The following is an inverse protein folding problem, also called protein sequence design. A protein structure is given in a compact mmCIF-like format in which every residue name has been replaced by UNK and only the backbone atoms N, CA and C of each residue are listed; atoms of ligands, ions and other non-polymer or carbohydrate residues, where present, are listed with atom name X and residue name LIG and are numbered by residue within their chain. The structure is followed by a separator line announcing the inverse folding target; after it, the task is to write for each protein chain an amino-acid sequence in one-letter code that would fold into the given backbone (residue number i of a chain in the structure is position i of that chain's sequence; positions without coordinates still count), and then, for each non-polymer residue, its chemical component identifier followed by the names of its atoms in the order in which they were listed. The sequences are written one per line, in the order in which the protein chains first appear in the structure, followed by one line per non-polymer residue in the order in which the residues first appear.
data_IF_132280412598
#
_entry.id   IF_132280412598
#
_cell.length_a   1.000
_cell.length_b   1.000
_cell.length_c   1.000
_cell.angle_alpha   90.00
_cell.angle_beta   90.00
_cell.angle_gamma   90.00
#
_symmetry.space_group_name_H-M   'P 1'
#
loop_
_entity.id
_entity.type
_entity.pdbx_description
1 polymer ?
#
# COMPACT_ATOMS: atom_id res chain seq x y z
N UNK A 1 -8.19 8.52 7.41
CA UNK A 1 -8.59 8.01 6.32
C UNK A 1 -6.65 8.57 5.74
N UNK A 2 -5.95 7.87 5.08
CA UNK A 2 -4.47 8.68 4.77
C UNK A 2 -4.70 8.25 2.72
N UNK A 3 -4.81 9.65 2.40
CA UNK A 3 -4.73 9.42 0.54
C UNK A 3 -3.25 9.37 0.54
N UNK A 4 -2.83 8.73 -0.36
CA UNK A 4 -1.47 9.16 -1.32
C UNK A 4 -1.78 9.56 -2.62
N UNK A 5 -1.70 11.30 -2.57
CA UNK A 5 -1.54 11.64 -4.01
C UNK A 5 0.25 11.58 -5.00
N UNK A 6 -0.82 10.78 -6.06
CA UNK A 6 0.43 10.33 -6.79
C UNK A 6 1.01 11.60 -7.60
N UNK A 7 2.33 12.18 -7.97
CA UNK A 7 2.59 12.58 -8.98
C UNK A 7 3.15 12.26 -10.29
N UNK A 8 3.17 12.98 -11.89
CA UNK A 8 3.28 12.61 -13.10
C UNK A 8 4.76 12.23 -12.68
N UNK A 9 5.87 12.97 -11.72
CA UNK A 9 7.17 12.96 -11.78
C UNK A 9 7.14 11.31 -10.50
N UNK A 10 6.55 10.50 -10.39
CA UNK A 10 6.95 9.40 -9.79
C UNK A 10 6.88 9.45 -8.25
N UNK A 11 7.03 10.77 -7.66
CA UNK A 11 6.42 10.88 -6.27
C UNK A 11 5.38 10.50 -5.68
N UNK A 12 5.38 10.33 -4.46
CA UNK A 12 3.85 10.55 -3.82
C UNK A 12 4.31 11.34 -2.26
N UNK A 13 3.46 11.61 -2.24
CA UNK A 13 2.42 12.56 -0.68
C UNK A 13 2.00 11.71 0.31
N UNK A 14 2.41 11.16 1.24
CA UNK A 14 1.38 10.86 2.25
C UNK A 14 0.70 11.95 3.32
N UNK A 15 -0.31 12.18 3.41
CA UNK A 15 -1.28 13.21 3.72
C UNK A 15 -2.10 12.38 4.65
N UNK A 16 -2.43 12.71 5.92
CA UNK A 16 -3.30 12.70 6.73
C UNK A 16 -3.96 13.03 6.41
N UNK A 17 -6.26 13.00 6.28
CA UNK A 17 -7.46 13.45 6.02
C UNK A 17 -8.17 14.80 5.95
N UNK A 18 -7.21 15.59 6.71
CA UNK A 18 -7.24 16.97 7.11
C UNK A 18 -6.53 17.49 6.16
N UNK A 19 -5.48 16.55 6.06
CA UNK A 19 -4.37 17.66 4.80
C UNK A 19 -4.82 17.50 2.91
N UNK A 20 -5.45 16.37 3.21
CA UNK A 20 -5.86 16.17 1.97
C UNK A 20 -7.56 17.22 1.36
N UNK A 21 -8.08 17.40 1.97
CA UNK A 21 -9.09 18.27 1.71
C UNK A 21 -8.44 19.59 1.05
N UNK A 22 -6.94 20.39 1.72
CA UNK A 22 -6.89 21.34 1.37
C UNK A 22 -5.48 21.14 -0.01
N UNK A 23 -5.09 20.20 -0.22
CA UNK A 23 -4.49 19.97 -1.41
C UNK A 23 -5.68 19.64 -2.63
N UNK A 24 -6.11 18.88 -2.91
CA UNK A 24 -7.43 19.29 -3.80
C UNK A 24 -7.85 19.88 -3.92
N UNK A 25 -8.10 21.35 -3.65
CA UNK A 25 -8.61 22.17 -3.72
C UNK A 25 -7.60 23.39 -4.52
N UNK A 26 -6.30 23.21 -4.44
CA UNK A 26 -5.40 23.87 -4.78
C UNK A 26 -5.33 24.34 -6.46
N UNK A 27 -5.65 24.81 -7.16
CA UNK A 27 -4.78 25.33 -8.93
C UNK A 27 -3.59 25.03 -8.53
N UNK A 28 -2.69 24.49 -9.81
CA UNK A 28 -2.01 23.89 -10.28
C UNK A 28 -0.80 25.89 -10.17
N UNK A 29 -0.08 25.44 -9.02
CA UNK A 29 1.35 26.94 -8.61
C UNK A 29 1.04 27.73 -7.36
N UNK A 30 -0.30 26.78 -6.85
CA UNK A 30 -0.17 28.09 -5.14
C UNK A 30 -0.35 27.47 -4.08
N UNK A 31 0.81 27.66 -3.22
CA UNK A 31 0.93 26.88 -1.82
C UNK A 31 -0.48 27.29 -0.47
N UNK A 32 -0.70 26.29 -0.47
CA UNK A 32 -1.74 26.14 0.67
C UNK A 32 -0.94 26.10 2.00
N UNK A 33 -0.78 27.01 2.88
CA UNK A 33 -0.14 26.11 4.23
C UNK A 33 -1.34 26.23 4.93
N UNK A 34 -2.02 24.64 5.57
CA UNK A 34 -2.53 24.66 6.48
C UNK A 34 -2.30 25.07 7.86
N UNK A 35 -3.32 25.91 8.53
CA UNK A 35 -3.62 26.54 10.13
C UNK A 35 -2.62 25.59 10.88
N UNK A 36 -2.97 23.92 11.10
CA UNK A 36 -1.89 23.25 11.55
C UNK A 36 -1.05 22.44 10.82
N UNK A 37 0.38 22.04 11.58
CA UNK A 37 1.71 21.26 10.72
C UNK A 37 0.93 20.00 10.32
N UNK A 38 0.33 20.19 8.67
CA UNK A 38 0.04 18.98 8.17
C UNK A 38 1.66 18.46 7.95
N UNK A 39 2.01 17.27 8.47
CA UNK A 39 3.10 16.53 8.27
C UNK A 39 3.49 15.74 6.77
N UNK A 40 3.28 16.72 5.94
CA UNK A 40 3.63 15.97 4.44
C UNK A 40 5.18 15.55 4.25
N UNK A 41 4.45 14.19 4.32
CA UNK A 41 6.25 13.09 4.07
C UNK A 41 6.35 12.81 3.02
N UNK A 42 7.35 13.21 2.00
CA UNK A 42 7.59 12.89 0.71
C UNK A 42 8.10 11.86 0.21
N UNK A 43 7.73 10.86 -0.72
CA UNK A 43 8.03 9.57 -0.51
C UNK A 43 8.88 9.53 -1.69
N UNK A 44 9.81 8.53 -2.24
CA UNK A 44 10.90 8.97 -2.95
C UNK A 44 9.88 6.76 -3.84
N UNK A 45 10.51 6.64 -5.06
CA UNK A 45 10.52 5.12 -5.56
C UNK A 45 11.80 4.24 -4.43
N UNK A 46 11.51 3.31 -3.74
CA UNK A 46 12.71 3.05 -3.57
C UNK A 46 13.50 1.96 -4.45
N UNK A 47 14.63 1.36 -3.94
CA UNK A 47 14.88 0.22 -4.62
C UNK A 47 14.35 -1.03 -4.13
N UNK A 48 14.72 -2.54 -4.69
CA UNK A 48 14.30 -3.78 -4.26
C UNK A 48 14.43 -4.42 -2.93
N UNK A 49 14.05 -4.05 -1.88
CA UNK A 49 14.46 -4.47 -0.31
C UNK A 49 14.10 -6.01 -0.42
N UNK A 50 12.99 -6.33 -1.42
CA UNK A 50 12.62 -7.89 -1.28
C UNK A 50 12.99 -8.49 -2.40
N UNK A 51 13.96 -8.36 -3.21
CA UNK A 51 14.58 -8.90 -4.01
C UNK A 51 14.60 -10.96 -3.59
N UNK A 52 14.54 -11.43 -4.50
CA UNK A 52 14.54 -12.66 -4.14
C UNK A 52 13.34 -13.41 -3.26
N UNK A 53 12.91 -12.51 -2.22
CA UNK A 53 12.04 -13.00 -1.21
C UNK A 53 10.35 -13.11 -2.30
N UNK A 54 10.17 -14.54 -1.93
CA UNK A 54 8.72 -15.24 -1.99
C UNK A 54 8.05 -14.35 -1.37
N UNK A 55 6.94 -13.48 -1.95
CA UNK A 55 5.70 -12.75 -1.52
C UNK A 55 4.31 -13.34 -1.58
N UNK A 56 3.72 -13.04 -1.31
CA UNK A 56 2.26 -13.67 -1.34
C UNK A 56 0.95 -12.69 -0.89
N UNK A 57 0.06 -12.72 -1.77
CA UNK A 57 -1.05 -11.99 -1.60
C UNK A 57 -1.80 -12.90 -0.15
N UNK A 58 -2.13 -13.03 0.91
CA UNK A 58 -2.57 -14.14 2.29
C UNK A 58 -3.61 -13.83 2.32
N UNK A 59 -5.14 -14.15 2.70
CA UNK A 59 -6.08 -13.83 2.89
C UNK A 59 -7.55 -14.72 2.84
N UNK A 60 -8.48 -14.16 3.00
CA UNK A 60 -9.92 -15.08 3.16
C UNK A 60 -10.16 -15.70 1.78
N UNK A 61 -9.71 -15.20 0.22
CA UNK A 61 -10.00 -16.03 -0.79
C UNK A 61 -8.84 -16.93 -1.02
N UNK A 62 -7.65 -17.06 -0.09
CA UNK A 62 -6.78 -18.34 -0.02
C UNK A 62 -6.91 -19.26 1.10
N UNK A 63 -7.69 -18.93 2.52
CA UNK A 63 -7.98 -19.53 3.35
C UNK A 63 -6.72 -19.08 4.16
N UNK A 64 -5.52 -17.81 4.12
CA UNK A 64 -4.87 -17.58 4.59
C UNK A 64 -3.51 -18.48 3.97
N UNK A 65 -3.17 -19.37 2.60
CA UNK A 65 -2.14 -20.39 2.32
C UNK A 65 -1.16 -19.24 1.52
N UNK A 66 0.10 -19.75 0.98
CA UNK A 66 0.80 -19.02 0.40
C UNK A 66 0.48 -19.69 -1.08
N UNK A 67 -0.75 -19.03 -2.15
CA UNK A 67 -1.01 -19.63 -3.36
C UNK A 67 -1.29 -18.63 -4.09
N UNK A 68 -1.49 -16.84 -3.67
CA UNK A 68 -1.18 -16.05 -5.11
C UNK A 68 0.00 -14.91 -4.98
N UNK A 69 0.71 -15.54 -5.14
CA UNK A 69 2.32 -15.01 -5.49
C UNK A 69 2.55 -14.16 -5.85
N UNK A 70 3.10 -12.73 -5.71
CA UNK A 70 3.30 -11.33 -6.25
C UNK A 70 4.47 -11.60 -7.00
N UNK A 71 4.15 -10.62 -8.18
CA UNK A 71 5.55 -10.56 -9.24
C UNK A 71 5.93 -9.66 -8.90
N UNK A 72 6.73 -9.46 -9.25
CA UNK A 72 7.81 -7.86 -9.12
C UNK A 72 7.19 -7.40 -10.70
N UNK A 73 6.83 -5.88 -10.56
CA UNK A 73 6.71 -5.49 -11.56
C UNK A 73 7.40 -4.21 -11.72
N UNK A 74 8.60 -3.67 -11.07
CA UNK A 74 9.55 -2.93 -11.21
C UNK A 74 9.96 -2.72 -9.58
N UNK A 75 10.94 -1.69 -9.54
CA UNK A 75 11.86 -1.53 -8.08
C UNK A 75 11.02 -1.32 -6.97
N UNK A 76 10.94 -2.48 -5.80
CA UNK A 76 10.15 -2.38 -4.55
C UNK A 76 8.99 -2.59 -4.83
N UNK A 77 8.75 -2.79 -5.67
CA UNK A 77 6.99 -2.88 -6.42
C UNK A 77 6.12 -4.25 -6.75
N UNK A 78 5.28 -5.25 -6.13
CA UNK A 78 5.18 -6.04 -6.63
C UNK A 78 3.52 -6.43 -6.60
N UNK A 79 3.26 -7.74 -7.52
CA UNK A 79 1.62 -7.42 -7.69
C UNK A 79 0.93 -8.70 -8.04
N UNK A 80 -0.15 -9.20 -7.56
CA UNK A 80 -0.90 -10.26 -7.71
C UNK A 80 -2.20 -10.13 -8.40
N UNK A 81 -2.50 -10.34 -9.09
CA UNK A 81 -4.08 -10.48 -9.71
C UNK A 81 -5.35 -11.48 -9.25
N UNK A 82 -5.65 -11.39 -8.56
CA UNK A 82 -6.24 -12.40 -7.49
C UNK A 82 -7.92 -12.30 -7.71
N UNK A 83 -8.65 -13.31 -8.33
CA UNK A 83 -10.29 -13.60 -8.65
C UNK A 83 -10.65 -13.29 -7.15
N UNK A 84 -11.57 -12.02 -6.70
CA UNK A 84 -12.79 -12.00 -5.50
C UNK A 84 -13.92 -12.71 -5.90
N UNK A 85 -14.73 -12.97 -5.05
CA UNK A 85 -15.99 -12.68 -4.97
C UNK A 85 -16.61 -11.55 -4.36
N UNK A 86 -17.78 -11.63 -4.39
CA UNK A 86 -18.50 -10.13 -3.86
C UNK A 86 -18.25 -10.40 -2.49
N UNK A 87 -18.43 -9.11 -1.52
CA UNK A 87 -18.46 -9.15 -0.40
C UNK A 87 -17.06 -8.92 0.60
N UNK A 88 -16.56 -8.73 1.53
CA UNK A 88 -15.41 -8.27 2.50
C UNK A 88 -14.44 -9.45 1.91
N UNK A 89 -13.41 -8.83 1.98
CA UNK A 89 -11.89 -9.37 2.13
C UNK A 89 -11.40 -9.03 3.16
N UNK A 90 -10.13 -10.09 3.40
CA UNK A 90 -9.42 -9.88 4.95
C UNK A 90 -8.07 -10.09 4.02
N UNK A 91 -7.19 -9.47 4.15
CA UNK A 91 -5.59 -9.94 3.79
C UNK A 91 -4.41 -9.33 4.28
N UNK A 92 -3.23 -10.08 3.92
CA UNK A 92 -2.18 -9.48 4.23
C UNK A 92 -1.14 -9.61 2.82
N UNK A 93 0.28 -9.13 3.04
CA UNK A 93 1.03 -9.83 2.39
C UNK A 93 2.28 -10.42 3.22
N UNK A 94 2.60 -11.57 2.79
CA UNK A 94 3.53 -12.18 3.40
C UNK A 94 4.38 -12.96 2.71
N UNK A 95 5.27 -13.39 3.35
CA UNK A 95 6.08 -14.66 3.02
C UNK A 95 5.55 -16.17 3.86
N UNK A 96 6.28 -16.92 2.96
CA UNK A 96 5.73 -18.78 3.62
C UNK A 96 5.97 -18.57 5.18
N UNK A 97 6.70 -18.16 5.63
CA UNK A 97 6.95 -18.19 6.84
C UNK A 97 6.90 -17.10 7.91
N UNK A 98 5.38 -16.44 7.63
CA UNK A 98 4.94 -14.93 8.06
C UNK A 98 6.18 -14.62 8.95
N UNK A 99 7.40 -14.49 8.09
CA UNK A 99 8.82 -13.81 8.92
C UNK A 99 8.42 -12.34 9.25
N UNK A 100 9.10 -11.58 10.22
CA UNK A 100 9.05 -10.58 10.53
C UNK A 100 9.36 -9.15 9.58
N UNK A 101 10.43 -9.62 8.69
CA UNK A 101 10.73 -8.86 7.73
C UNK A 101 9.68 -8.87 6.33
N UNK A 102 8.79 -9.90 6.69
CA UNK A 102 8.08 -9.68 5.43
C UNK A 102 6.75 -10.41 5.48
N UNK A 103 6.02 -9.05 6.75
CA UNK A 103 4.53 -9.80 6.28
C UNK A 103 3.76 -8.49 6.95
N UNK A 104 2.88 -7.72 6.09
CA UNK A 104 2.41 -6.44 6.06
C UNK A 104 1.36 -6.65 6.14
N UNK A 105 1.24 -5.90 6.97
CA UNK A 105 -0.64 -5.89 7.43
C UNK A 105 -1.15 -4.42 8.07
N UNK A 106 -2.12 -4.14 7.82
CA UNK A 106 -2.71 -2.81 8.44
C UNK A 106 -2.33 -2.31 10.14
N UNK A 107 -2.84 -1.35 10.38
CA UNK A 107 -3.48 -0.17 9.78
C UNK A 107 -2.57 0.34 8.58
N UNK A 108 -3.16 0.50 7.91
CA UNK A 108 -2.38 2.02 7.10
C UNK A 108 -2.72 3.51 7.44
N UNK A 109 -0.96 3.53 8.43
CA UNK A 109 -1.02 5.39 8.77
C UNK A 109 -0.09 5.58 8.19
N UNK A 110 0.24 6.94 8.99
CA UNK A 110 1.19 8.05 8.35
C UNK A 110 2.52 7.76 8.36
N UNK A 111 2.84 6.39 8.43
CA UNK A 111 4.18 5.44 8.17
C UNK A 111 4.13 4.73 7.30
N UNK A 112 2.56 4.34 6.47
CA UNK A 112 2.48 2.92 5.75
C UNK A 112 1.77 1.72 6.75
N UNK A 113 2.34 0.64 5.78
CA UNK A 113 1.66 -0.79 6.57
C UNK A 113 2.92 -0.90 7.62
N UNK A 114 2.19 -1.86 8.69
CA UNK A 114 2.70 -2.26 9.87
C UNK A 114 3.67 -3.46 9.55
N UNK A 115 4.97 -3.59 9.60
CA UNK A 115 5.62 -4.36 8.88
C UNK A 115 5.66 -5.55 10.85
N UNK A 116 5.42 -6.75 10.35
CA UNK A 116 6.16 -7.86 11.65
C UNK A 116 4.12 -8.92 11.96
N UNK A 117 4.86 -9.33 12.60
CA UNK A 117 3.37 -10.50 13.04
C UNK A 117 2.22 -9.98 13.76
N UNK A 118 2.70 -8.64 14.35
CA UNK A 118 1.61 -7.71 15.49
C UNK A 118 0.59 -6.88 14.22
N UNK A 119 1.18 -6.37 13.14
CA UNK A 119 0.19 -6.11 12.65
C UNK A 119 -1.34 -6.57 11.93
N UNK A 120 -2.50 -5.94 12.18
CA UNK A 120 -4.06 -6.10 11.75
C UNK A 120 -3.83 -6.83 10.24
N UNK A 121 -5.57 -6.91 9.92
CA UNK A 121 -5.54 -7.12 8.52
C UNK A 121 -5.56 -5.96 7.99
N UNK A 122 -5.29 -6.18 6.51
CA UNK A 122 -6.52 -5.25 5.47
C UNK A 122 -7.59 -5.72 5.31
N UNK A 123 -8.47 -5.07 4.87
CA UNK A 123 -9.37 -4.91 4.29
C UNK A 123 -9.94 -4.69 2.56
N UNK A 124 -10.45 -5.34 2.03
CA UNK A 124 -10.97 -4.74 0.81
C UNK A 124 -12.63 -4.94 0.72
N UNK A 125 -13.58 -4.65 -0.19
CA UNK A 125 -14.94 -5.05 -0.24
C UNK A 125 -14.64 -5.06 -1.78
N UNK A 126 -15.99 -6.16 -2.17
CA UNK A 126 -15.48 -5.96 -3.57
C UNK A 126 -17.46 -6.19 -3.93
N UNK A 127 -17.99 -4.93 -4.58
CA UNK A 127 -19.41 -5.01 -4.80
C UNK A 127 -19.95 -6.38 -5.73
N UNK A 128 -18.97 -6.71 -6.74
CA UNK A 128 -19.02 -8.00 -7.58
C UNK A 128 -17.62 -8.74 -7.59
N UNK A 129 -18.09 -9.85 -8.16
CA UNK A 129 -17.14 -10.37 -8.30
C UNK A 129 -16.19 -10.25 -9.69
N UNK A 130 -14.77 -10.09 -9.70
CA UNK A 130 -14.16 -9.15 -10.42
C UNK A 130 -12.92 -10.00 -10.42
N UNK A 131 -11.59 -9.21 -11.14
CA UNK A 131 -10.34 -9.77 -10.71
C UNK A 131 -9.72 -8.60 -10.35
N UNK A 132 -9.51 -8.88 -9.03
CA UNK A 132 -8.00 -7.32 -8.45
C UNK A 132 -6.87 -8.14 -8.71
N UNK A 133 -6.46 -6.46 -9.28
CA UNK A 133 -4.76 -6.40 -8.50
C UNK A 133 -4.24 -5.87 -7.56
N UNK A 134 -3.65 -6.88 -6.38
CA UNK A 134 -3.30 -6.40 -5.16
C UNK A 134 -1.91 -6.06 -5.21
N UNK A 135 -1.67 -4.90 -5.36
CA UNK A 135 0.26 -4.35 -5.17
C UNK A 135 0.43 -3.97 -3.52
N UNK A 136 1.79 -4.32 -3.76
CA UNK A 136 2.48 -3.85 -2.39
C UNK A 136 3.80 -2.83 -2.80
N UNK A 137 3.81 -1.88 -2.52
CA UNK A 137 5.15 -1.32 -3.08
C UNK A 137 5.66 -0.38 -1.68
N UNK A 138 6.97 -0.42 -2.29
CA UNK A 138 8.21 0.19 -1.29
C UNK A 138 8.58 1.53 -1.50
N UNK A 139 8.62 2.36 -0.76
CA UNK A 139 9.09 3.70 -1.13
C UNK A 139 10.03 4.31 0.21
N UNK A 140 10.62 5.28 -0.44
CA UNK A 140 11.96 5.74 0.48
C UNK A 140 11.33 7.00 1.08
N UNK A 141 11.83 7.26 1.96
CA UNK A 141 10.64 8.77 2.79
C UNK A 141 12.15 9.37 3.02
N UNK A 142 11.70 11.14 2.63
CA UNK A 142 13.03 11.95 2.83
C UNK A 142 14.45 12.20 4.55
N UNK A 143 13.22 11.13 5.33
CA UNK A 143 14.12 11.54 6.29
C UNK A 143 14.69 9.89 6.46
N UNK A 144 14.71 9.32 5.82
CA UNK A 144 15.67 8.02 5.67
C UNK A 144 14.90 6.35 6.10
N UNK A 145 13.62 6.75 6.29
CA UNK A 145 12.56 5.56 6.58
C UNK A 145 12.32 5.06 5.21
N UNK A 146 11.53 4.06 5.50
CA UNK A 146 11.57 2.84 4.70
C UNK A 146 9.21 3.28 4.62
N UNK A 147 8.92 2.92 4.05
CA UNK A 147 7.48 3.32 4.02
C UNK A 147 6.96 1.82 3.33
N UNK A 148 5.77 1.49 3.36
CA UNK A 148 5.08 0.42 2.74
C UNK A 148 3.73 0.19 2.51
N UNK A 149 2.89 0.38 1.49
CA UNK A 149 2.36 1.17 0.95
C UNK A 149 1.18 -0.19 0.12
N UNK A 150 -0.07 -0.20 0.37
CA UNK A 150 -0.89 -1.42 -0.53
C UNK A 150 -1.46 -0.35 -1.59
N UNK A 151 -1.51 -1.12 -2.75
CA UNK A 151 -2.59 -0.85 -3.97
C UNK A 151 -3.58 -1.88 -4.23
N UNK A 152 -5.27 -1.55 -4.36
CA UNK A 152 -5.89 -2.53 -5.13
C UNK A 152 -6.69 -1.82 -6.29
N UNK A 153 -7.15 -2.65 -7.34
CA UNK A 153 -7.88 -2.14 -8.38
C UNK A 153 -8.33 -3.26 -9.32
N UNK A 154 -9.41 -2.83 -9.74
CA UNK A 154 -10.18 -3.81 -10.83
C UNK A 154 -9.23 -3.65 -11.84
N UNK A 155 -8.87 -5.05 -12.34
CA UNK A 155 -8.39 -5.18 -13.50
C UNK A 155 -9.53 -5.89 -14.61
N UNK A 156 -9.93 -4.41 -15.76
CA UNK A 156 -10.13 -4.81 -16.37
C UNK A 156 -9.86 -5.88 -17.93
#
# INVERSE_FOLDING_TARGET
MVVLLGFPDGRAELATAAAVDLLAATPAGQRVVPWAPATVRTLRPADDPLEGVALFARGSFSAWMARDRLVPVGPGRYAADIALGAGEHTYKFADLAWGAAANFGGPVGGDGLTVGADSSNLRLTADAPATWRLALEAWDAADGGRVWLPAAAVVE
#
